data_IF_802958291328
#
_entry.id   IF_802958291328
#
_cell.length_a   1.000
_cell.length_b   1.000
_cell.length_c   1.000
_cell.angle_alpha   90.00
_cell.angle_beta   90.00
_cell.angle_gamma   90.00
#
_symmetry.space_group_name_H-M   'P 1'
#
loop_
_entity.id
_entity.type
_entity.pdbx_description
1 polymer ?
#
# COMPACT_ATOMS: atom_id res chain seq x y z
N UNK A 1 -12.13 -16.05 -10.12
CA UNK A 1 -12.63 -15.33 -10.56
C UNK A 1 -12.69 -13.51 -10.29
N UNK A 2 -11.35 -13.43 -9.86
CA UNK A 2 -11.79 -12.05 -9.51
C UNK A 2 -10.74 -10.99 -10.46
N UNK A 3 -11.05 -10.31 -11.11
CA UNK A 3 -10.72 -9.44 -12.04
C UNK A 3 -9.49 -8.51 -12.20
N UNK A 4 -9.23 -8.03 -10.92
CA UNK A 4 -8.29 -7.42 -10.74
C UNK A 4 -8.11 -7.29 -8.66
N UNK A 5 -6.70 -7.60 -8.38
CA UNK A 5 -6.33 -7.22 -7.36
C UNK A 5 -5.32 -6.23 -6.36
N UNK A 6 -5.72 -6.47 -4.94
CA UNK A 6 -4.76 -5.03 -4.62
C UNK A 6 -4.52 -5.85 -3.31
N UNK A 7 -2.89 -6.00 -3.56
CA UNK A 7 -2.36 -6.37 -2.53
C UNK A 7 -1.64 -5.34 -1.11
N UNK A 8 -2.04 -5.11 -0.22
CA UNK A 8 -1.30 -4.42 1.04
C UNK A 8 -0.48 -5.15 1.97
N UNK A 9 0.72 -4.44 1.75
CA UNK A 9 2.09 -4.47 3.08
C UNK A 9 2.67 -6.35 2.78
N UNK A 10 2.08 -6.88 3.74
CA UNK A 10 2.80 -7.98 3.92
C UNK A 10 2.26 -9.24 2.79
N UNK A 11 1.00 -8.55 2.20
CA UNK A 11 0.79 -9.56 1.13
C UNK A 11 0.71 -8.90 0.12
N UNK A 12 1.24 -7.39 -0.24
CA UNK A 12 2.57 -7.67 -1.15
C UNK A 12 3.35 -7.87 -1.47
N UNK A 13 4.33 -8.21 -0.59
CA UNK A 13 5.57 -8.77 -0.47
C UNK A 13 5.14 -10.48 -0.89
N UNK A 14 4.09 -11.15 -0.37
CA UNK A 14 4.33 -12.43 -0.20
C UNK A 14 3.60 -12.71 -1.79
N UNK A 15 2.63 -11.69 -2.14
CA UNK A 15 2.00 -11.64 -4.08
C UNK A 15 3.82 -11.66 -5.15
N UNK A 16 4.15 -10.67 -4.61
CA UNK A 16 5.03 -9.91 -5.70
C UNK A 16 6.02 -11.29 -5.60
N UNK A 17 7.02 -11.78 -4.47
CA UNK A 17 7.94 -13.20 -4.49
C UNK A 17 7.08 -14.03 -4.78
N UNK A 18 6.09 -14.58 -4.99
CA UNK A 18 5.02 -15.88 -5.55
C UNK A 18 4.78 -15.79 -7.01
N UNK A 19 4.56 -14.14 -7.59
CA UNK A 19 4.07 -14.16 -8.88
C UNK A 19 5.24 -14.04 -9.91
N UNK A 20 6.00 -13.48 -9.24
CA UNK A 20 7.33 -12.93 -9.64
C UNK A 20 8.47 -13.13 -9.42
N UNK A 21 8.79 -13.77 -8.23
CA UNK A 21 10.09 -13.97 -7.23
C UNK A 21 10.85 -12.74 -6.83
N UNK A 22 9.94 -11.86 -6.77
CA UNK A 22 10.83 -10.65 -6.26
C UNK A 22 11.02 -10.76 -4.71
N UNK A 23 12.62 -10.49 -4.50
CA UNK A 23 12.92 -11.19 -3.01
C UNK A 23 12.38 -10.41 -2.12
N UNK A 24 12.67 -10.97 -0.71
CA UNK A 24 12.34 -10.32 0.90
C UNK A 24 12.82 -9.71 1.32
N UNK A 25 13.93 -8.37 1.52
CA UNK A 25 14.69 -8.12 2.40
C UNK A 25 14.28 -7.84 3.63
N UNK A 26 15.13 -8.13 4.86
CA UNK A 26 15.05 -7.69 6.13
C UNK A 26 15.62 -6.60 6.26
N UNK A 27 15.06 -5.70 6.72
CA UNK A 27 15.04 -4.27 6.96
C UNK A 27 15.75 -4.34 8.18
N UNK A 28 17.27 -3.58 8.57
CA UNK A 28 18.44 -3.70 9.81
C UNK A 28 17.33 -2.73 10.94
N UNK A 29 16.22 -1.96 11.00
CA UNK A 29 15.14 -2.07 11.44
C UNK A 29 13.71 -1.42 11.08
N UNK A 30 13.11 -1.58 11.70
CA UNK A 30 11.50 -1.70 11.62
C UNK A 30 11.00 -0.09 10.78
N UNK A 31 10.75 -0.54 9.80
CA UNK A 31 10.17 0.70 9.02
C UNK A 31 8.98 1.60 9.45
N UNK A 32 9.27 2.46 10.44
CA UNK A 32 7.66 2.84 11.24
C UNK A 32 7.53 3.78 11.31
N UNK A 33 6.38 4.93 10.71
CA UNK A 33 6.38 6.22 10.92
C UNK A 33 5.76 6.27 9.35
N UNK A 34 5.71 7.44 8.84
CA UNK A 34 4.49 8.45 7.93
C UNK A 34 6.16 8.85 6.60
N UNK A 35 6.15 8.12 5.56
CA UNK A 35 7.32 8.62 4.81
C UNK A 35 6.94 9.24 3.41
N UNK A 36 7.32 9.96 3.00
CA UNK A 36 6.74 10.83 1.56
C UNK A 36 8.15 9.89 0.61
N UNK A 37 6.89 9.82 -0.51
CA UNK A 37 6.67 8.96 -1.58
C UNK A 37 6.45 10.07 -2.56
N UNK A 38 7.56 9.64 -3.86
CA UNK A 38 6.87 10.68 -5.30
C UNK A 38 6.59 9.66 -6.50
N UNK A 39 5.73 9.93 -7.36
CA UNK A 39 5.45 9.60 -8.16
C UNK A 39 6.13 9.28 -9.33
N UNK A 40 6.43 8.59 -9.51
CA UNK A 40 7.41 8.06 -10.70
C UNK A 40 6.62 7.89 -11.76
N UNK A 41 5.56 7.45 -12.25
CA UNK A 41 4.59 7.00 -13.60
C UNK A 41 3.38 8.24 -13.27
N UNK A 42 2.94 9.02 -13.80
CA UNK A 42 2.15 10.37 -13.40
C UNK A 42 0.68 10.19 -14.29
N UNK A 43 1.14 9.56 -15.68
CA UNK A 43 0.26 9.20 -16.54
C UNK A 43 -0.60 7.57 -16.73
N UNK A 44 -0.28 6.92 -15.45
CA UNK A 44 -0.97 6.10 -15.02
C UNK A 44 -2.43 5.71 -14.22
N UNK A 45 -3.28 5.51 -14.33
CA UNK A 45 -4.86 5.78 -13.79
C UNK A 45 -5.14 6.02 -12.38
N UNK A 46 -3.76 4.69 -11.43
CA UNK A 46 -3.87 4.40 -10.34
C UNK A 46 -3.66 5.36 -9.34
N UNK A 47 -2.15 6.42 -9.96
CA UNK A 47 -1.79 7.57 -9.26
C UNK A 47 -2.50 8.98 -10.15
N UNK A 48 -3.67 9.34 -10.78
CA UNK A 48 -4.07 10.17 -11.05
C UNK A 48 -4.61 11.22 -9.96
N UNK A 49 -4.80 11.96 -9.74
CA UNK A 49 -5.31 12.68 -9.11
C UNK A 49 -4.17 12.91 -7.72
N UNK A 50 -2.55 12.39 -7.82
CA UNK A 50 -2.08 12.85 -7.20
C UNK A 50 -1.10 14.07 -7.32
N UNK A 51 -0.30 14.37 -6.03
CA UNK A 51 0.45 15.58 -5.84
C UNK A 51 1.54 14.62 -6.92
N UNK A 52 2.75 15.21 -6.94
CA UNK A 52 4.05 14.59 -7.77
C UNK A 52 4.67 14.25 -5.88
N UNK A 53 4.19 14.62 -4.98
CA UNK A 53 5.13 14.19 -3.67
C UNK A 53 3.68 14.01 -2.65
N UNK A 54 3.68 12.76 -2.04
CA UNK A 54 2.64 12.50 -1.06
C UNK A 54 3.04 11.84 0.08
N UNK A 55 2.67 11.48 0.84
CA UNK A 55 2.35 10.62 1.95
C UNK A 55 1.97 9.66 2.17
N UNK A 56 2.93 8.22 3.15
CA UNK A 56 1.78 7.21 3.29
C UNK A 56 2.51 6.50 4.27
N UNK A 57 1.46 5.83 5.51
CA UNK A 57 2.41 5.20 6.35
C UNK A 57 2.84 3.61 6.55
N UNK A 58 4.13 3.14 6.97
CA UNK A 58 4.67 1.96 7.16
C UNK A 58 4.73 1.43 8.37
N UNK A 59 4.30 0.31 8.36
CA UNK A 59 4.92 -0.77 9.38
C UNK A 59 5.12 -1.75 9.44
N UNK A 60 6.54 -2.28 9.38
CA UNK A 60 6.89 -3.30 9.00
C UNK A 60 8.67 -3.94 9.09
N UNK A 61 8.63 -4.93 9.43
CA UNK A 61 10.24 -5.55 9.47
C UNK A 61 10.82 -5.66 8.37
N UNK A 62 10.48 -6.03 7.15
CA UNK A 62 10.67 -6.47 6.10
C UNK A 62 10.37 -5.62 4.99
N UNK A 63 11.23 -5.36 3.70
CA UNK A 63 11.17 -4.33 1.93
C UNK A 63 11.06 -5.59 1.46
N UNK A 64 11.37 -5.01 0.21
CA UNK A 64 11.36 -5.39 -1.11
C UNK A 64 12.54 -5.33 -1.83
N UNK A 65 13.26 -6.33 -2.75
CA UNK A 65 14.34 -5.88 -3.47
C UNK A 65 13.60 -4.44 -5.06
N UNK A 66 14.46 -3.42 -5.09
CA UNK A 66 13.76 -2.56 -5.93
C UNK A 66 14.39 -2.69 -7.36
N UNK A 67 15.88 -3.81 -7.29
CA UNK A 67 16.80 -4.53 -8.05
C UNK A 67 15.47 -5.13 -8.71
N UNK A 68 15.20 -6.18 -8.26
CA UNK A 68 14.00 -7.36 -8.93
C UNK A 68 13.06 -6.88 -9.51
N UNK A 69 12.01 -5.71 -9.03
CA UNK A 69 11.18 -5.21 -9.42
C UNK A 69 11.64 -4.31 -10.48
N UNK A 70 12.85 -4.29 -10.77
CA UNK A 70 13.00 -2.92 -12.30
C UNK A 70 13.33 -4.23 -13.16
N UNK A 71 14.05 -4.99 -12.59
CA UNK A 71 14.57 -6.45 -13.74
C UNK A 71 12.93 -7.03 -14.26
N UNK A 72 11.94 -6.97 -13.46
CA UNK A 72 11.26 -7.70 -13.92
C UNK A 72 10.12 -7.12 -14.82
N UNK A 73 10.08 -7.34 -16.02
CA UNK A 73 9.21 -6.62 -17.12
C UNK A 73 7.97 -6.51 -17.25
N UNK A 74 7.18 -7.52 -16.16
CA UNK A 74 6.16 -7.42 -16.05
C UNK A 74 5.17 -6.38 -15.22
N UNK A 75 6.35 -6.23 -14.24
CA UNK A 75 5.89 -4.83 -13.43
C UNK A 75 6.42 -3.51 -13.22
N UNK A 76 5.58 -2.38 -12.77
CA UNK A 76 6.08 -0.92 -12.85
C UNK A 76 5.83 -0.72 -11.68
N UNK A 77 6.73 -0.16 -11.39
CA UNK A 77 7.03 0.99 -9.95
C UNK A 77 6.19 2.87 -10.54
N UNK A 78 5.08 2.63 -9.79
CA UNK A 78 4.54 3.85 -10.12
C UNK A 78 4.29 4.76 -9.14
N UNK A 79 4.76 4.58 -7.65
CA UNK A 79 5.27 5.77 -6.88
C UNK A 79 6.58 5.02 -5.65
N UNK A 80 7.50 5.55 -5.31
CA UNK A 80 8.51 5.26 -4.83
C UNK A 80 9.07 6.00 -3.53
N UNK A 81 9.71 5.96 -2.26
CA UNK A 81 10.40 7.00 -1.66
C UNK A 81 11.77 6.15 -1.51
N UNK A 82 12.33 7.09 -1.03
CA UNK A 82 13.65 7.28 -1.24
C UNK A 82 14.32 6.45 0.36
N UNK A 83 13.60 6.63 1.40
CA UNK A 83 13.85 5.87 2.22
C UNK A 83 13.16 4.22 2.67
N UNK A 84 11.60 4.39 2.29
CA UNK A 84 10.90 3.22 2.65
C UNK A 84 10.69 2.44 0.90
N UNK A 85 11.98 2.86 -0.20
CA UNK A 85 11.47 2.12 -1.27
C UNK A 85 10.21 2.08 -1.97
N UNK A 86 9.98 1.01 -2.78
CA UNK A 86 9.46 0.69 -3.75
C UNK A 86 7.71 1.04 -3.15
N UNK A 87 6.87 1.76 -3.05
CA UNK A 87 5.55 1.98 -2.44
C UNK A 87 4.37 1.15 -3.31
N UNK A 88 4.14 1.62 -4.81
CA UNK A 88 3.25 1.25 -5.54
C UNK A 88 3.35 0.56 -6.52
N UNK A 89 3.07 -0.13 -6.93
CA UNK A 89 3.79 -1.20 -8.35
C UNK A 89 2.29 -1.33 -8.90
N UNK A 90 2.50 -1.85 -10.42
CA UNK A 90 1.60 -2.95 -10.63
C UNK A 90 1.70 -3.59 -11.65
N UNK A 91 0.96 -4.66 -12.55
CA UNK A 91 1.08 -5.25 -13.70
C UNK A 91 0.80 -4.32 -14.86
N UNK A 92 1.37 -4.09 -16.19
CA UNK A 92 0.82 -3.49 -16.63
C UNK A 92 -0.82 -3.17 -16.92
N UNK A 93 -1.10 -4.18 -17.20
CA UNK A 93 -2.93 -4.61 -17.47
C UNK A 93 -3.67 -4.52 -16.25
N UNK A 94 -2.79 -3.69 -15.13
CA UNK A 94 -3.74 -3.35 -13.21
C UNK A 94 -4.05 -4.95 -13.06
N UNK A 95 -4.03 -5.85 -13.65
CA UNK A 95 -4.54 -7.34 -12.78
C UNK A 95 -4.46 -7.74 -11.00
N UNK A 96 -2.90 -7.15 -11.08
CA UNK A 96 -1.99 -6.85 -9.77
C UNK A 96 -1.67 -5.78 -9.41
N UNK A 97 -2.00 -5.53 -8.68
CA UNK A 97 -1.26 -4.52 -8.08
C UNK A 97 -0.96 -4.34 -6.43
N UNK A 98 0.27 -4.00 -6.02
CA UNK A 98 0.95 -4.26 -4.89
C UNK A 98 1.11 -3.06 -4.02
N UNK A 99 1.01 -2.93 -2.92
CA UNK A 99 0.95 -1.61 -2.08
C UNK A 99 2.29 -1.89 -0.92
N UNK A 100 3.36 -1.42 -0.77
CA UNK A 100 4.09 -2.22 0.65
C UNK A 100 3.83 -1.17 2.01
N UNK A 101 3.54 -0.11 1.84
CA UNK A 101 2.78 0.67 2.77
C UNK A 101 1.52 0.19 3.24
N UNK A 102 0.96 1.09 4.07
CA UNK A 102 -0.57 0.93 4.50
C UNK A 102 -1.46 2.49 4.47
N UNK A 103 -1.59 2.64 3.08
CA UNK A 103 -2.78 3.61 2.92
C UNK A 103 -4.21 3.41 3.88
N UNK A 104 -4.54 2.34 3.75
CA UNK A 104 -5.85 2.12 4.78
C UNK A 104 -5.99 2.73 6.37
N UNK A 105 -4.54 2.71 6.81
CA UNK A 105 -4.45 3.12 8.32
C UNK A 105 -5.56 4.27 8.54
N UNK A 106 -6.06 4.17 9.65
CA UNK A 106 -6.78 5.25 10.38
C UNK A 106 -5.40 6.03 10.95
N UNK A 107 -6.00 7.58 11.29
CA UNK A 107 -5.59 8.31 11.91
C UNK A 107 -4.27 7.46 13.44
N UNK A 108 -5.19 6.68 14.15
CA UNK A 108 -4.31 6.60 15.28
C UNK A 108 -3.94 4.72 15.19
N UNK A 109 -3.60 4.81 14.05
CA UNK A 109 -3.42 3.64 14.08
C UNK A 109 -1.62 3.07 14.55
N UNK A 110 -1.06 3.84 13.63
CA UNK A 110 0.53 3.96 14.63
C UNK A 110 0.59 4.24 16.22
N UNK A 111 -0.25 5.07 15.96
CA UNK A 111 -0.02 5.90 17.95
C UNK A 111 -0.36 4.39 19.02
N UNK A 112 -1.79 3.43 18.73
CA UNK A 112 -2.16 2.60 19.24
C UNK A 112 -0.60 1.54 19.16
N UNK A 113 -0.24 1.01 17.73
CA UNK A 113 0.85 0.34 17.91
C UNK A 113 1.89 0.83 18.71
N UNK A 114 2.21 2.04 18.57
CA UNK A 114 3.49 2.38 19.32
C UNK A 114 2.92 2.57 20.76
N UNK A 115 2.16 3.16 21.48
CA UNK A 115 1.72 2.81 23.11
C UNK A 115 1.44 1.16 23.03
N UNK A 116 0.72 0.92 22.91
CA UNK A 116 0.87 -1.23 22.77
C UNK A 116 2.59 -1.94 23.19
N UNK A 117 3.46 -1.25 22.17
CA UNK A 117 4.57 -1.83 22.07
C UNK A 117 5.38 -1.86 23.44
N UNK A 118 5.25 -0.01 23.77
CA UNK A 118 5.85 0.69 25.11
C UNK A 118 5.63 0.16 25.98
N UNK A 119 3.53 0.05 26.38
CA UNK A 119 3.50 -0.31 27.63
C UNK A 119 3.94 -2.33 27.49
N UNK A 120 4.28 -2.97 26.21
CA UNK A 120 4.89 -4.30 26.54
C UNK A 120 6.74 -3.75 26.89
N UNK A 121 7.07 -3.00 27.30
CA UNK A 121 8.82 -2.60 27.08
C UNK A 121 9.46 -3.42 26.26
N UNK A 122 8.64 -3.19 24.51
CA UNK A 122 9.58 -3.51 23.70
C UNK A 122 10.42 -2.28 23.01
N UNK A 123 11.63 -2.87 22.31
CA UNK A 123 12.58 -1.40 21.61
C UNK A 123 11.84 -1.09 20.69
N UNK A 124 11.00 0.17 20.97
CA UNK A 124 10.18 0.73 19.63
C UNK A 124 10.58 2.40 19.55
N UNK A 125 11.09 2.76 18.20
CA UNK A 125 11.01 4.14 17.89
C UNK A 125 9.81 4.78 17.90
N UNK A 126 10.11 5.70 17.91
CA UNK A 126 8.61 6.65 17.82
C UNK A 126 8.49 7.04 16.29
N UNK A 127 7.02 6.58 15.54
CA UNK A 127 6.72 6.65 14.32
C UNK A 127 7.07 7.80 13.84
N UNK A 128 8.19 7.77 12.73
CA UNK A 128 8.74 9.02 12.15
C UNK A 128 8.01 10.04 11.13
N UNK A 129 7.87 11.27 11.32
CA UNK A 129 7.28 12.18 10.75
C UNK A 129 5.39 12.23 10.92
N UNK A 130 5.32 11.47 12.01
CA UNK A 130 3.87 10.83 12.72
C UNK A 130 3.17 12.12 13.45
N UNK A 131 4.07 12.69 14.60
CA UNK A 131 3.66 13.24 15.45
C UNK A 131 4.26 14.62 15.12
N UNK A 132 3.88 15.59 15.60
CA UNK A 132 4.36 17.09 15.09
C UNK A 132 5.83 17.10 15.80
N UNK A 133 6.65 17.75 15.66
CA UNK A 133 8.18 17.78 15.92
C UNK A 133 8.65 15.72 16.34
N UNK A 134 8.28 15.53 16.08
CA UNK A 134 8.26 13.73 17.01
C UNK A 134 7.88 13.74 18.23
N UNK A 135 7.34 14.83 19.14
CA UNK A 135 6.49 14.49 19.92
C UNK A 135 5.48 13.34 20.10
N UNK A 136 5.46 12.35 20.99
CA UNK A 136 4.00 11.59 21.10
C UNK A 136 3.29 11.82 22.34
N UNK A 137 3.84 13.28 22.45
CA UNK A 137 2.25 13.63 23.32
C UNK A 137 1.94 14.56 22.62
N UNK A 138 1.89 14.56 21.25
CA UNK A 138 1.06 15.26 20.51
C UNK A 138 0.27 14.63 20.23
N UNK A 139 -0.94 15.44 19.22
CA UNK A 139 -1.93 14.62 18.56
C UNK A 139 -1.33 14.13 17.11
N UNK A 140 -1.45 13.06 16.53
CA UNK A 140 -0.46 12.69 15.23
C UNK A 140 -1.22 14.06 14.42
N UNK A 141 -0.37 13.54 13.26
CA UNK A 141 -0.95 14.33 11.85
C UNK A 141 -1.45 13.18 11.09
N UNK A 142 -2.80 13.62 10.31
CA UNK A 142 -3.73 12.88 9.61
C UNK A 142 -2.67 13.60 7.94
N UNK A 143 -1.40 12.92 7.00
CA UNK A 143 -1.76 13.79 5.63
C UNK A 143 -1.63 12.98 4.36
N UNK A 144 -2.35 11.72 4.80
CA UNK A 144 -2.08 10.77 3.95
C UNK A 144 -3.32 10.45 3.35
N UNK A 145 -4.79 10.53 4.30
CA UNK A 145 -5.82 10.12 3.84
C UNK A 145 -6.15 10.53 2.30
N UNK A 146 -6.02 11.73 1.70
CA UNK A 146 -6.70 12.10 0.77
C UNK A 146 -5.89 11.08 -0.72
N UNK A 147 -4.54 10.68 -0.53
CA UNK A 147 -4.16 9.85 -1.37
C UNK A 147 -4.35 8.41 -1.33
N UNK A 148 -4.82 7.96 -0.13
CA UNK A 148 -5.38 6.80 -0.17
C UNK A 148 -6.70 7.05 -0.61
N UNK A 149 -7.69 7.72 -0.48
CA UNK A 149 -8.50 7.78 -0.90
C UNK A 149 -8.96 7.35 -2.52
N UNK A 150 -7.98 8.11 -2.91
CA UNK A 150 -7.81 8.77 -4.47
C UNK A 150 -7.02 7.39 -5.09
N UNK A 151 -6.13 6.21 -4.07
CA UNK A 151 -5.59 5.21 -4.76
C UNK A 151 -6.85 3.93 -5.22
N UNK A 152 -7.75 3.60 -4.17
CA UNK A 152 -8.84 3.33 -3.40
C UNK A 152 -10.17 3.34 -4.81
N UNK A 153 -10.01 4.77 -5.22
CA UNK A 153 -11.17 5.18 -5.78
C UNK A 153 -10.87 5.24 -7.75
N UNK A 154 -9.65 5.00 -7.55
CA UNK A 154 -8.78 4.53 -8.87
C UNK A 154 -9.04 3.72 -9.41
N UNK A 155 -8.27 2.51 -8.52
CA UNK A 155 -8.18 0.95 -8.88
C UNK A 155 -9.84 0.49 -9.03
N UNK A 156 -10.48 1.31 -8.08
CA UNK A 156 -12.13 0.80 -8.17
C UNK A 156 -12.76 1.19 -9.29
N UNK A 157 -12.69 2.45 -10.05
CA UNK A 157 -12.96 3.12 -11.17
C UNK A 157 -12.07 2.45 -12.16
N UNK A 158 -11.38 2.40 -12.56
CA UNK A 158 -10.20 1.88 -13.68
C UNK A 158 -10.15 0.67 -14.23
N UNK A 159 -9.87 0.02 -12.66
CA UNK A 159 -9.45 -1.45 -13.23
C UNK A 159 -10.61 -2.74 -12.73
N UNK A 160 -11.31 -1.66 -11.65
CA UNK A 160 -12.69 -3.00 -11.06
C UNK A 160 -13.95 -2.82 -12.15
N UNK A 161 -14.61 -1.56 -12.14
CA UNK A 161 -15.56 -1.22 -12.80
C UNK A 161 -15.51 -0.97 -13.93
N UNK A 162 -14.56 -0.45 -14.90
CA UNK A 162 -14.80 -0.19 -15.99
C UNK A 162 -13.58 -1.22 -17.25
N UNK A 163 -13.31 -1.99 -16.28
CA UNK A 163 -12.61 -2.99 -17.04
C UNK A 163 -12.95 -4.59 -16.51
N UNK A 164 -13.99 -4.96 -15.69
CA UNK A 164 -14.43 -6.05 -15.53
C UNK A 164 -15.12 -6.85 -17.03
N UNK A 165 -15.04 -7.69 -17.25
CA UNK A 165 -15.98 -8.32 -18.17
C UNK A 165 -17.12 -8.97 -18.28
N UNK A 166 -17.65 -8.87 -17.09
CA UNK A 166 -18.74 -9.51 -16.22
C UNK A 166 -19.85 -9.36 -16.74
N UNK A 167 -20.89 -9.75 -17.79
CA UNK A 167 -22.09 -9.33 -17.53
C UNK A 167 -23.01 -9.15 -16.39
N UNK A 168 -23.08 -8.52 -15.24
CA UNK A 168 -23.98 -8.75 -14.25
C UNK A 168 -25.08 -9.09 -14.10
N UNK A 169 -26.16 -8.83 -15.06
CA UNK A 169 -27.04 -9.57 -15.70
C UNK A 169 -27.27 -11.28 -15.77
N UNK A 170 -26.36 -11.54 -16.30
CA UNK A 170 -25.57 -13.28 -16.46
C UNK A 170 -25.04 -13.32 -15.22
N UNK A 171 -25.32 -13.57 -13.85
CA UNK A 171 -24.94 -13.42 -12.36
C UNK A 171 -26.27 -14.25 -12.00
N UNK A 172 -26.22 -15.60 -12.14
CA UNK A 172 -27.22 -16.61 -11.46
C UNK A 172 -27.06 -15.90 -10.30
N UNK A 173 -29.22 -15.52 -9.81
CA UNK A 173 -29.53 -15.16 -8.51
C UNK A 173 -29.02 -16.84 -7.72
N UNK A 174 -28.75 -16.62 -6.54
CA UNK A 174 -28.31 -17.94 -5.87
C UNK A 174 -30.00 -17.85 -5.11
N UNK A 175 -30.34 -18.63 -4.86
CA UNK A 175 -31.87 -19.47 -4.87
C UNK A 175 -31.25 -19.27 -2.96
N UNK A 176 -31.58 -18.70 -2.55
CA UNK A 176 -31.41 -19.17 -0.99
C UNK A 176 -32.71 -20.71 -0.95
N UNK A 177 -31.92 -21.48 -1.36
CA UNK A 177 -33.30 -22.61 -0.47
C UNK A 177 -33.62 -22.54 1.50
N UNK A 178 -34.58 -21.50 1.43
CA UNK A 178 -35.32 -21.84 2.96
C UNK A 178 -35.52 -23.22 3.29
N UNK A 179 -34.56 -23.77 3.93
CA UNK A 179 -34.72 -24.73 5.20
C UNK A 179 -35.44 -24.41 6.27
#
# INVERSE_FOLDING_TARGET
>A
NVYSTLHVCWGAQAGLYYHYGVRKEILPQKMFGVFEHRVTRPANPLVRGFDEVFYAPHSRHTGISREDVLNCKALRILAESDEAGPFLMSTENGRQIFVTGHPEYDKYTLDAEYKRDVGKGLPIAVPKNYYPNDDPEQPPLFRWRAHAHLLYENWLNYYVYQNTPYDLGAISKVEHEEE
#
